data_IF_926720566672
#
_entry.id   IF_926720566672
#
_cell.length_a   1.000
_cell.length_b   1.000
_cell.length_c   1.000
_cell.angle_alpha   90.00
_cell.angle_beta   90.00
_cell.angle_gamma   90.00
#
_symmetry.space_group_name_H-M   'P 1'
#
loop_
_entity.id
_entity.type
_entity.pdbx_description
1 polymer ?
#
# COMPACT_ATOMS: atom_id res chain seq x y z
N UNK A 1 -2.73 8.16 -19.93
CA UNK A 1 -3.65 7.13 -19.32
C UNK A 1 -3.89 7.75 -18.06
N UNK A 2 -4.77 7.54 -17.73
CA UNK A 2 -4.77 8.24 -15.87
C UNK A 2 -4.77 7.38 -15.25
N UNK A 3 -4.44 6.56 -14.26
CA UNK A 3 -4.31 5.45 -13.61
C UNK A 3 -5.43 5.12 -12.71
N UNK A 4 -5.99 4.21 -13.08
CA UNK A 4 -7.60 4.44 -11.91
C UNK A 4 -7.32 4.06 -10.42
N UNK A 5 -6.50 5.18 -9.76
CA UNK A 5 -6.27 4.86 -8.78
C UNK A 5 -7.36 4.47 -7.07
N UNK A 6 -8.80 4.64 -8.31
CA UNK A 6 -9.98 4.76 -7.45
C UNK A 6 -10.33 3.56 -7.36
N UNK A 7 -10.30 2.15 -7.96
CA UNK A 7 -10.83 1.08 -8.42
C UNK A 7 -10.93 0.35 -6.53
N UNK A 8 -9.72 0.35 -6.00
CA UNK A 8 -10.13 -0.28 -4.81
C UNK A 8 -9.25 0.57 -3.46
N UNK A 9 -8.64 1.28 -3.96
CA UNK A 9 -8.09 1.93 -2.91
C UNK A 9 -8.44 3.75 -2.63
N UNK A 10 -9.15 4.36 -1.46
CA UNK A 10 -9.64 5.26 -1.17
C UNK A 10 -8.46 6.53 -1.39
N UNK A 11 -7.44 5.93 -0.67
CA UNK A 11 -6.50 7.44 -0.87
C UNK A 11 -4.72 6.87 -0.35
N UNK A 12 -3.82 7.95 -0.55
CA UNK A 12 -2.89 7.67 -0.28
C UNK A 12 -1.79 8.33 0.36
N UNK A 13 -1.66 8.63 1.12
CA UNK A 13 -1.03 9.81 2.02
C UNK A 13 -0.27 9.91 2.79
N UNK A 14 0.60 10.85 3.63
CA UNK A 14 1.71 11.06 4.53
C UNK A 14 0.49 11.08 5.68
N UNK A 15 0.33 10.63 6.83
CA UNK A 15 0.20 10.85 8.33
C UNK A 15 0.97 11.71 9.06
N UNK A 16 0.69 12.57 10.60
CA UNK A 16 1.22 13.72 10.75
C UNK A 16 2.83 13.04 11.17
N UNK A 17 2.79 11.33 11.50
CA UNK A 17 4.49 11.19 11.62
C UNK A 17 5.45 10.80 10.39
N UNK A 18 4.67 11.48 9.54
CA UNK A 18 5.58 11.16 8.21
C UNK A 18 5.41 9.54 7.39
N UNK A 19 4.89 8.89 8.09
CA UNK A 19 4.30 7.36 7.46
C UNK A 19 3.41 7.64 6.51
N UNK A 20 3.43 6.55 5.24
CA UNK A 20 2.44 6.61 4.14
C UNK A 20 1.39 5.65 4.61
N UNK A 21 0.56 5.87 4.45
CA UNK A 21 -1.13 5.16 4.99
C UNK A 21 -1.48 5.37 3.29
N UNK A 22 -1.42 3.79 2.92
CA UNK A 22 -2.53 3.34 1.71
C UNK A 22 -3.82 2.62 2.69
N UNK A 23 -5.06 3.06 2.36
CA UNK A 23 -6.16 2.94 2.81
C UNK A 23 -7.30 2.40 1.89
N UNK A 24 -7.88 1.17 1.82
CA UNK A 24 -8.48 0.38 0.55
C UNK A 24 -10.39 1.26 0.69
N UNK A 25 -10.70 1.11 -0.01
CA UNK A 25 -12.52 0.71 0.12
C UNK A 25 -12.94 0.56 1.09
N UNK A 26 -14.06 0.86 2.17
CA UNK A 26 -14.36 -0.04 3.52
C UNK A 26 -15.03 -1.61 2.73
N UNK A 27 -14.93 -1.74 1.28
CA UNK A 27 -15.85 -3.15 1.29
C UNK A 27 -14.53 -4.37 0.97
N UNK A 28 -13.52 -3.14 0.82
CA UNK A 28 -11.96 -4.37 0.51
C UNK A 28 -11.08 -4.32 1.56
N UNK A 29 -11.85 -4.19 2.65
CA UNK A 29 -10.97 -4.48 4.55
C UNK A 29 -10.99 -5.86 4.35
N UNK A 30 -11.84 -6.53 4.09
CA UNK A 30 -11.43 -8.47 4.42
C UNK A 30 -10.66 -8.48 3.56
N UNK A 31 -9.86 -8.06 2.48
CA UNK A 31 -8.82 -8.32 1.67
C UNK A 31 -7.14 -8.07 2.74
N UNK A 32 -7.18 -7.19 3.65
CA UNK A 32 -6.41 -6.78 4.05
C UNK A 32 -6.19 -7.87 5.37
N UNK A 33 -6.91 -8.61 5.59
CA UNK A 33 -6.77 -9.76 6.87
C UNK A 33 -6.35 -10.54 6.09
N UNK A 34 -6.40 -10.81 5.14
CA UNK A 34 -6.32 -12.51 4.36
C UNK A 34 -4.51 -12.92 4.63
N UNK A 35 -4.29 -14.02 5.60
CA UNK A 35 -2.82 -14.20 5.58
C UNK A 35 -2.08 -13.83 4.29
N UNK A 36 -2.58 -14.15 2.56
CA UNK A 36 -1.87 -14.33 1.77
C UNK A 36 -1.71 -12.85 1.13
N UNK A 37 -2.58 -12.10 1.35
CA UNK A 37 -2.54 -10.42 0.90
C UNK A 37 -1.48 -9.70 1.53
N UNK A 38 -1.64 -10.14 2.84
CA UNK A 38 -0.62 -9.38 3.77
C UNK A 38 0.68 -9.37 3.72
N UNK A 39 0.80 -11.00 3.72
CA UNK A 39 2.09 -11.37 3.05
C UNK A 39 2.78 -10.65 1.35
N UNK A 40 1.62 -10.37 0.73
CA UNK A 40 2.02 -9.92 -0.56
C UNK A 40 2.38 -8.04 -0.53
N UNK A 41 1.17 -7.55 0.06
CA UNK A 41 1.37 -6.50 0.58
C UNK A 41 3.24 -5.84 0.95
N UNK A 42 3.38 -6.72 2.40
CA UNK A 42 4.53 -6.61 2.89
C UNK A 42 5.41 -6.52 2.13
N UNK A 43 5.58 -7.72 1.06
CA UNK A 43 6.41 -7.97 0.10
C UNK A 43 6.92 -7.35 -0.34
N UNK A 44 5.97 -6.81 -1.43
CA UNK A 44 5.73 -5.91 -2.59
C UNK A 44 6.03 -4.19 -1.85
N UNK A 45 5.61 -4.13 -0.71
CA UNK A 45 5.81 -2.31 -0.18
C UNK A 45 7.75 -2.99 0.29
N UNK A 46 7.99 -3.89 0.87
CA UNK A 46 9.52 -4.49 1.08
C UNK A 46 10.72 -4.16 -0.87
N UNK A 47 10.08 -4.31 -1.44
CA UNK A 47 10.85 -5.38 -2.67
C UNK A 47 11.02 -3.65 -3.84
N UNK A 48 9.57 -3.03 -3.56
CA UNK A 48 9.96 -1.80 -3.96
C UNK A 48 10.86 -0.23 -3.53
N UNK A 49 10.51 -0.25 -2.32
CA UNK A 49 11.01 0.49 -1.29
C UNK A 49 12.09 0.48 -0.95
N UNK A 50 13.08 -1.14 -1.23
CA UNK A 50 14.48 -0.99 -0.95
C UNK A 50 14.74 -1.46 0.40
N UNK A 51 15.90 -0.71 0.55
CA UNK A 51 16.20 -0.45 1.58
C UNK A 51 15.73 0.92 2.92
N UNK A 52 14.74 1.59 2.00
CA UNK A 52 14.09 2.58 2.53
C UNK A 52 12.44 1.87 3.39
N UNK A 53 12.63 0.98 3.35
CA UNK A 53 11.57 0.08 3.88
C UNK A 53 11.85 -0.06 5.91
N UNK A 54 11.37 -0.21 6.28
CA UNK A 54 11.53 0.32 8.23
C UNK A 54 10.38 -0.90 8.46
N UNK A 55 9.04 -0.57 8.17
CA UNK A 55 7.65 -1.64 8.47
C UNK A 55 5.97 -1.14 7.72
N UNK A 56 5.61 -2.07 7.55
CA UNK A 56 4.62 -2.17 7.25
C UNK A 56 3.36 -2.72 8.21
N UNK A 57 2.68 -2.35 8.46
CA UNK A 57 1.53 -2.09 9.66
C UNK A 57 -0.05 -2.65 9.49
N UNK A 58 -0.60 -3.26 9.35
CA UNK A 58 -2.20 -2.79 8.75
C UNK A 58 -3.37 -3.04 9.92
N UNK A 59 -4.19 -2.14 9.57
CA UNK A 59 -4.64 -0.98 10.87
C UNK A 59 -6.15 -0.84 10.00
N UNK A 60 -7.25 -1.39 10.22
CA UNK A 60 -8.56 -1.81 9.52
C UNK A 60 -8.07 -1.42 8.20
N UNK A 61 -8.64 -0.50 7.54
CA UNK A 61 -8.71 -0.70 5.98
C UNK A 61 -7.74 -0.38 5.67
N UNK A 62 -6.41 -0.11 6.26
CA UNK A 62 -4.80 0.72 5.68
C UNK A 62 -4.08 -0.21 6.32
N UNK A 63 -2.81 -0.23 5.12
CA UNK A 63 -1.50 -0.53 5.76
C UNK A 63 -0.92 0.75 5.83
N UNK A 64 0.28 0.81 6.79
CA UNK A 64 0.91 1.80 7.67
C UNK A 64 2.20 1.61 7.28
N UNK A 65 2.97 2.10 6.24
CA UNK A 65 3.67 1.62 5.86
C UNK A 65 4.89 2.63 6.13
N UNK A 66 6.13 2.55 7.04
CA UNK A 66 7.05 3.20 7.63
C UNK A 66 8.31 3.10 6.83
N UNK A 67 9.20 4.09 6.44
CA UNK A 67 10.44 4.49 5.62
C UNK A 67 11.45 5.23 6.28
N UNK A 68 12.04 4.80 5.95
CA UNK A 68 13.34 6.23 6.31
C UNK A 68 13.40 7.46 6.42
N UNK A 69 13.61 8.30 7.55
CA UNK A 69 13.12 9.54 7.18
C UNK A 69 14.13 10.49 6.43
N UNK A 70 13.11 11.51 5.99
CA UNK A 70 13.64 11.89 4.68
C UNK A 70 13.79 11.84 3.18
N UNK A 71 12.82 10.65 3.54
CA UNK A 71 12.53 9.59 2.09
C UNK A 71 11.59 9.54 1.84
N UNK A 72 10.68 9.41 2.65
CA UNK A 72 8.76 9.87 2.59
C UNK A 72 8.08 10.26 1.39
N UNK A 73 8.57 11.57 1.05
CA UNK A 73 8.00 12.07 -0.49
C UNK A 73 8.23 11.59 -1.96
N UNK A 74 9.60 10.72 -1.64
CA UNK A 74 9.91 10.19 -2.78
C UNK A 74 9.20 8.50 -2.50
N UNK A 75 9.33 7.68 -1.20
CA UNK A 75 8.94 6.60 -1.07
C UNK A 75 6.84 6.59 -1.23
N UNK A 76 6.47 8.08 -0.96
CA UNK A 76 4.91 8.10 -1.21
C UNK A 76 4.94 7.71 -2.59
N UNK A 77 5.35 8.73 -3.51
CA UNK A 77 5.07 8.36 -5.43
C UNK A 77 5.32 6.84 -5.69
N UNK A 78 6.37 6.28 -5.45
CA UNK A 78 6.79 5.12 -5.44
C UNK A 78 5.51 3.94 -4.90
N UNK A 79 5.06 4.06 -4.04
CA UNK A 79 3.78 3.38 -3.74
C UNK A 79 2.30 3.75 -4.47
N UNK A 80 2.11 5.11 -4.85
CA UNK A 80 1.15 5.78 -5.36
C UNK A 80 1.52 4.90 -6.96
N UNK A 81 2.45 4.97 -7.59
CA UNK A 81 2.47 3.93 -8.82
C UNK A 81 2.75 2.54 -8.27
N UNK A 82 3.82 1.98 -8.45
CA UNK A 82 3.89 0.79 -7.98
C UNK A 82 2.92 -0.05 -7.19
N UNK A 83 2.92 0.31 -5.81
CA UNK A 83 2.56 -0.38 -5.05
C UNK A 83 1.03 -0.77 -5.12
N UNK A 84 0.41 0.81 -5.73
CA UNK A 84 -0.98 0.29 -6.25
C UNK A 84 -1.28 -0.32 -7.50
N UNK A 85 -0.63 -0.54 -9.03
CA UNK A 85 -0.59 -1.07 -9.49
C UNK A 85 -0.45 -2.97 -9.39
N UNK A 86 0.62 -3.05 -8.06
CA UNK A 86 0.70 -4.56 -7.58
C UNK A 86 -0.41 -4.90 -7.22
N UNK A 87 -0.71 -4.07 -6.09
CA UNK A 87 -2.10 -4.29 -5.48
C UNK A 87 -3.47 -4.56 -6.47
N UNK A 88 -3.37 -3.83 -7.58
CA UNK A 88 -4.67 -4.24 -8.34
C UNK A 88 -4.22 -5.63 -8.99
N UNK A 89 -3.26 -5.93 -9.66
CA UNK A 89 -2.78 -7.05 -9.98
C UNK A 89 -3.22 -8.21 -9.46
N UNK A 90 -2.90 -8.15 -8.04
CA UNK A 90 -2.93 -9.42 -6.83
C UNK A 90 -4.59 -9.83 -6.70
N UNK A 91 -5.51 -8.48 -6.45
CA UNK A 91 -6.73 -8.07 -6.52
C UNK A 91 -7.67 -8.74 -7.75
N UNK A 92 -6.70 -8.57 -9.00
CA UNK A 92 -7.45 -9.19 -10.07
C UNK A 92 -7.90 -10.68 -9.94
N UNK A 93 -5.83 -10.97 -9.70
CA UNK A 93 -5.58 -12.70 -9.70
C UNK A 93 -6.45 -13.48 -8.65
N UNK A 94 -6.73 -12.59 -7.17
CA UNK A 94 -8.10 -13.28 -6.43
C UNK A 94 -9.49 -13.69 -7.22
N UNK A 95 -10.14 -13.00 -8.08
CA UNK A 95 -11.37 -12.94 -8.69
C UNK A 95 -12.23 -11.70 -7.55
N UNK A 96 -11.44 -10.74 -7.66
CA UNK A 96 -11.95 -9.33 -6.88
C UNK A 96 -11.98 -8.28 -8.13
#
# INVERSE_FOLDING_TARGET
MMFELKKYVEYVKLDDNKRIVLTLLPQYKQVLYADRFRTLIHKAAKDFLGKDFINCEIVDNSCIITVIPNTEEKNLKIIQTEVIDGLELIMRLMGI
#
